data_IF_662328888003
#
_entry.id   IF_662328888003
#
_cell.length_a   1.000
_cell.length_b   1.000
_cell.length_c   1.000
_cell.angle_alpha   90.00
_cell.angle_beta   90.00
_cell.angle_gamma   90.00
#
_symmetry.space_group_name_H-M   'P 1'
#
loop_
_entity.id
_entity.type
_entity.pdbx_description
1 polymer ?
#
# COMPACT_ATOMS: atom_id res chain seq x y z
N UNK A 1 1.16 5.72 -35.10
CA UNK A 1 1.00 4.52 -34.18
C UNK A 1 0.81 5.97 -33.48
N UNK A 2 -0.35 5.31 -32.30
CA UNK A 2 -1.37 6.50 -31.84
C UNK A 2 -0.31 7.58 -30.60
N UNK A 3 -0.62 8.68 -30.12
CA UNK A 3 0.46 9.03 -29.33
C UNK A 3 0.60 8.58 -27.96
N UNK A 4 -0.34 7.96 -27.83
CA UNK A 4 -0.05 7.32 -26.12
C UNK A 4 0.68 5.92 -26.30
N UNK A 5 1.00 5.17 -27.64
CA UNK A 5 2.27 4.32 -27.95
C UNK A 5 3.34 5.19 -28.16
N UNK A 6 3.37 6.44 -28.66
CA UNK A 6 5.00 7.26 -28.63
C UNK A 6 5.18 7.27 -27.14
N UNK A 7 4.63 7.94 -26.38
CA UNK A 7 4.38 8.16 -25.21
C UNK A 7 5.13 7.69 -24.22
N UNK A 8 4.66 5.78 -24.43
CA UNK A 8 5.01 4.88 -23.77
C UNK A 8 5.80 4.41 -24.00
N UNK A 9 6.66 4.43 -25.12
CA UNK A 9 8.13 3.83 -25.79
C UNK A 9 9.09 5.27 -25.09
N UNK A 10 8.53 6.65 -24.87
CA UNK A 10 9.79 7.65 -24.34
C UNK A 10 9.63 7.30 -23.12
N UNK A 11 8.53 7.28 -22.33
CA UNK A 11 9.04 7.03 -20.58
C UNK A 11 9.23 5.38 -20.44
N UNK A 12 9.11 4.41 -21.12
CA UNK A 12 9.71 3.32 -20.95
C UNK A 12 11.24 3.11 -21.36
N UNK A 13 11.94 4.44 -21.87
CA UNK A 13 12.77 4.64 -22.47
C UNK A 13 13.64 5.51 -21.41
N UNK A 14 12.87 6.32 -20.77
CA UNK A 14 13.29 7.67 -19.96
C UNK A 14 13.40 7.09 -17.91
N UNK A 15 12.44 6.11 -18.07
CA UNK A 15 12.17 5.72 -16.79
C UNK A 15 12.67 4.63 -16.11
N UNK A 16 13.47 4.79 -15.36
CA UNK A 16 14.23 2.96 -14.46
C UNK A 16 13.17 2.39 -14.01
N UNK A 17 12.16 3.36 -13.29
CA UNK A 17 11.59 1.95 -12.38
C UNK A 17 10.25 1.09 -13.29
N UNK A 18 10.06 1.93 -14.53
CA UNK A 18 9.09 1.49 -15.63
C UNK A 18 9.59 0.00 -15.93
N UNK A 19 10.92 0.50 -16.40
CA UNK A 19 12.23 -0.96 -16.83
C UNK A 19 12.31 -1.71 -15.75
N UNK A 20 12.11 -1.51 -14.56
CA UNK A 20 12.54 -2.24 -13.67
C UNK A 20 10.77 -3.14 -13.08
N UNK A 21 9.85 -2.89 -13.51
CA UNK A 21 8.36 -3.31 -13.33
C UNK A 21 8.34 -3.88 -14.85
N UNK A 22 9.00 -3.95 -15.92
CA UNK A 22 9.28 -5.10 -16.45
C UNK A 22 9.97 -5.89 -16.69
N UNK A 23 11.03 -5.97 -15.79
CA UNK A 23 12.54 -7.10 -15.53
C UNK A 23 11.93 -7.41 -14.15
N UNK A 24 11.58 -7.29 -13.41
CA UNK A 24 11.43 -7.89 -11.73
C UNK A 24 9.77 -7.37 -11.86
N UNK A 25 9.27 -7.06 -11.90
CA UNK A 25 7.38 -6.97 -11.29
C UNK A 25 7.56 -5.99 -10.73
N UNK A 26 6.46 -5.84 -9.40
CA UNK A 26 6.31 -4.74 -8.84
C UNK A 26 7.08 -5.18 -7.53
N UNK A 27 7.83 -6.46 -7.51
CA UNK A 27 8.76 -6.63 -6.52
C UNK A 27 10.20 -5.75 -6.60
N UNK A 28 10.50 -5.42 -7.52
CA UNK A 28 11.58 -4.43 -8.06
C UNK A 28 11.65 -3.07 -6.66
N UNK A 29 11.00 -3.28 -5.91
CA UNK A 29 9.88 -2.34 -4.93
C UNK A 29 10.78 -2.83 -3.67
N UNK A 30 11.28 -4.15 -3.44
CA UNK A 30 11.75 -4.19 -2.57
C UNK A 30 13.37 -3.60 -2.26
N UNK A 31 14.12 -3.71 -3.43
CA UNK A 31 15.43 -3.24 -3.39
C UNK A 31 15.26 -1.64 -3.03
N UNK A 32 14.30 -0.84 -3.47
CA UNK A 32 13.78 0.88 -3.22
C UNK A 32 13.58 0.77 -1.75
N UNK A 33 12.71 0.04 -0.99
CA UNK A 33 12.21 0.20 0.50
C UNK A 33 13.68 -0.06 0.89
N UNK A 34 14.02 -1.51 0.97
CA UNK A 34 15.11 -1.56 1.69
C UNK A 34 16.42 -0.86 1.67
N UNK A 35 16.30 -0.34 0.27
CA UNK A 35 17.66 0.89 0.29
C UNK A 35 17.45 1.82 0.75
N UNK A 36 16.27 2.77 1.34
CA UNK A 36 16.24 3.63 2.04
C UNK A 36 15.53 3.43 3.35
N UNK A 37 15.70 1.82 4.15
CA UNK A 37 15.39 1.00 5.12
C UNK A 37 13.91 1.74 5.55
N UNK A 38 13.25 1.01 4.56
CA UNK A 38 11.63 1.61 4.60
C UNK A 38 10.65 0.19 4.15
N UNK A 39 11.32 -0.78 4.43
CA UNK A 39 10.70 -2.48 4.12
C UNK A 39 10.05 -2.74 5.40
N UNK A 40 9.04 -3.09 5.89
CA UNK A 40 8.31 -3.14 7.13
C UNK A 40 9.01 -4.65 7.57
N UNK A 41 9.35 -4.88 8.90
CA UNK A 41 10.05 -5.89 9.08
C UNK A 41 9.47 -6.31 10.17
N UNK A 42 8.98 -7.45 10.97
CA UNK A 42 8.12 -7.91 12.00
C UNK A 42 7.35 -7.03 12.48
N UNK A 43 6.35 -7.18 11.79
CA UNK A 43 5.11 -6.29 12.21
C UNK A 43 5.29 -4.37 12.49
N UNK A 44 6.11 -4.09 11.58
CA UNK A 44 6.67 -2.42 11.57
C UNK A 44 7.61 -2.56 12.65
N UNK A 45 8.44 -3.49 13.35
CA UNK A 45 9.44 -3.34 14.72
C UNK A 45 10.47 -2.83 14.14
N UNK A 46 11.07 -2.69 12.39
CA UNK A 46 11.90 -2.03 11.36
C UNK A 46 11.62 -2.15 10.39
N UNK A 47 12.42 -1.18 9.92
CA UNK A 47 11.99 -0.60 8.24
C UNK A 47 12.99 -1.48 7.62
N UNK A 48 14.18 -2.33 7.54
CA UNK A 48 15.08 -2.72 7.39
C UNK A 48 15.23 -4.51 7.94
N UNK A 49 15.12 -5.52 6.73
CA UNK A 49 15.45 -6.96 7.16
C UNK A 49 16.76 -7.52 6.39
N UNK A 50 17.22 -7.83 7.24
CA UNK A 50 19.21 -8.51 7.09
C UNK A 50 18.90 -8.79 6.06
N UNK A 51 17.80 -10.72 5.78
CA UNK A 51 18.04 -11.09 4.47
C UNK A 51 17.21 -10.58 3.45
N UNK A 52 16.62 -9.17 3.40
CA UNK A 52 16.10 -8.54 2.37
C UNK A 52 16.16 -9.23 0.80
N UNK A 53 17.49 -8.89 0.34
CA UNK A 53 18.33 -9.58 -0.62
C UNK A 53 17.43 -11.00 -1.31
N UNK A 54 17.31 -11.92 -0.34
CA UNK A 54 16.66 -13.33 -0.68
C UNK A 54 15.32 -13.01 -1.55
N UNK A 55 14.94 -11.55 -0.97
CA UNK A 55 13.25 -11.41 -1.02
C UNK A 55 13.39 -10.89 -2.50
N UNK A 56 14.62 -10.30 -3.05
CA UNK A 56 14.57 -9.29 -3.82
C UNK A 56 14.21 -9.43 -5.57
N UNK A 57 13.36 -8.71 -5.92
CA UNK A 57 12.98 -8.87 -7.72
C UNK A 57 13.78 -9.43 -8.27
N UNK A 58 14.86 -9.16 -8.35
CA UNK A 58 16.22 -9.92 -9.36
C UNK A 58 16.58 -11.40 -8.60
N UNK A 59 16.12 -11.67 -7.62
CA UNK A 59 16.13 -13.39 -6.91
C UNK A 59 15.26 -14.16 -7.05
N UNK A 60 13.62 -13.17 -6.99
CA UNK A 60 12.86 -14.21 -7.92
C UNK A 60 13.11 -14.22 -8.88
N UNK A 61 13.87 -13.34 -10.00
CA UNK A 61 13.52 -13.53 -11.42
C UNK A 61 14.45 -15.01 -11.80
N UNK A 62 15.78 -15.18 -11.10
CA UNK A 62 16.67 -15.83 -10.98
C UNK A 62 16.33 -17.56 -10.83
N UNK A 63 15.73 -17.42 -9.88
CA UNK A 63 15.29 -18.18 -8.80
C UNK A 63 13.45 -18.86 -9.39
N UNK A 64 12.98 -18.44 -9.43
CA UNK A 64 11.24 -19.11 -9.22
C UNK A 64 10.53 -18.80 -10.62
N UNK A 65 10.73 -17.55 -11.06
CA UNK A 65 10.28 -17.00 -12.19
C UNK A 65 10.35 -17.96 -13.76
N UNK A 66 9.10 -18.10 -14.29
CA UNK A 66 8.82 -19.23 -15.46
C UNK A 66 8.62 -17.95 -17.01
N UNK A 67 7.62 -17.18 -16.30
CA UNK A 67 7.60 -16.58 -17.19
C UNK A 67 6.71 -14.91 -17.13
N UNK A 68 6.72 -13.97 -17.84
CA UNK A 68 6.26 -12.66 -17.79
C UNK A 68 4.90 -12.56 -18.58
N UNK A 69 3.96 -12.28 -17.55
CA UNK A 69 2.63 -11.74 -18.23
C UNK A 69 1.97 -10.58 -17.82
N UNK A 70 1.42 -9.73 -19.24
CA UNK A 70 0.71 -8.61 -19.28
C UNK A 70 -0.74 -8.60 -19.28
N UNK A 71 -1.51 -7.69 -18.26
CA UNK A 71 -2.60 -8.12 -18.54
C UNK A 71 -3.06 -7.01 -19.95
N UNK A 72 -4.55 -7.27 -20.39
CA UNK A 72 -5.28 -6.88 -21.61
C UNK A 72 -4.40 -5.72 -22.22
N UNK A 73 -3.79 -5.80 -23.51
CA UNK A 73 -3.38 -4.51 -24.17
C UNK A 73 -1.87 -3.87 -23.28
N UNK A 74 -1.42 -4.58 -22.26
CA UNK A 74 -0.74 -3.85 -21.32
C UNK A 74 0.84 -4.50 -22.00
N UNK A 75 1.66 -3.54 -22.10
CA UNK A 75 3.04 -3.51 -22.70
C UNK A 75 4.38 -4.14 -21.61
N UNK A 76 3.46 -3.39 -20.29
CA UNK A 76 4.65 -3.56 -18.91
C UNK A 76 4.86 -4.75 -19.09
N UNK A 77 3.83 -5.85 -18.71
CA UNK A 77 3.96 -7.20 -18.54
C UNK A 77 4.74 -7.32 -17.17
N UNK A 78 4.31 -6.57 -16.37
CA UNK A 78 4.46 -6.87 -14.93
C UNK A 78 4.40 -8.04 -14.16
N UNK A 79 3.63 -8.91 -14.40
CA UNK A 79 2.94 -9.78 -13.82
C UNK A 79 4.10 -10.93 -14.15
N UNK A 80 3.72 -11.79 -12.96
CA UNK A 80 4.84 -12.93 -12.65
C UNK A 80 4.15 -14.35 -12.76
N UNK A 81 4.61 -15.44 -13.48
CA UNK A 81 4.29 -16.57 -13.10
C UNK A 81 5.43 -17.69 -12.56
N UNK A 82 5.48 -17.84 -11.33
CA UNK A 82 6.68 -18.47 -10.82
C UNK A 82 6.60 -19.97 -10.53
N UNK A 83 7.42 -20.98 -10.40
CA UNK A 83 7.42 -22.04 -10.17
C UNK A 83 7.96 -22.56 -8.87
N UNK A 84 7.26 -22.94 -7.65
CA UNK A 84 7.93 -23.60 -6.30
C UNK A 84 8.73 -24.98 -6.88
N UNK A 85 10.11 -24.81 -6.70
CA UNK A 85 10.78 -25.73 -7.09
C UNK A 85 11.53 -26.76 -6.60
N UNK A 86 11.19 -26.36 -4.84
CA UNK A 86 11.33 -27.47 -4.16
C UNK A 86 10.92 -27.63 -3.15
N UNK A 87 10.94 -28.47 -1.31
CA UNK A 87 9.88 -28.77 -0.71
C UNK A 87 8.44 -29.47 -1.06
N UNK A 88 7.56 -29.25 0.02
CA UNK A 88 6.27 -30.40 -0.12
C UNK A 88 5.60 -29.94 -1.09
N UNK A 89 5.55 -28.70 -1.51
CA UNK A 89 4.72 -27.89 -2.31
C UNK A 89 5.51 -27.76 -3.81
N UNK A 90 6.27 -28.87 -3.81
CA UNK A 90 7.44 -28.62 -5.32
C UNK A 90 6.44 -28.96 -6.28
N UNK A 91 6.49 -28.12 -7.64
CA UNK A 91 5.57 -27.96 -8.35
C UNK A 91 3.91 -27.34 -8.99
N UNK A 92 4.15 -26.29 -7.42
CA UNK A 92 2.96 -25.35 -7.39
C UNK A 92 3.69 -24.23 -8.56
N UNK A 93 2.50 -23.86 -9.19
CA UNK A 93 2.34 -22.59 -10.32
C UNK A 93 1.84 -21.56 -9.70
N UNK A 94 2.16 -20.11 -9.50
CA UNK A 94 1.93 -19.21 -8.87
C UNK A 94 1.91 -17.64 -9.73
N UNK A 95 0.71 -17.47 -9.75
CA UNK A 95 0.88 -15.96 -10.04
C UNK A 95 1.33 -15.23 -9.00
N UNK A 96 2.14 -14.46 -9.29
CA UNK A 96 2.80 -13.92 -8.70
C UNK A 96 3.93 -14.74 -7.56
N UNK A 97 5.24 -13.69 -6.62
CA UNK A 97 3.99 -13.25 -5.93
C UNK A 97 4.86 -11.71 -6.70
N UNK A 98 3.55 -10.91 -5.85
CA UNK A 98 3.76 -9.34 -6.40
C UNK A 98 4.63 -8.52 -4.69
N UNK A 99 5.15 -7.37 -5.06
CA UNK A 99 5.67 -7.06 -4.04
C UNK A 99 4.93 -7.45 -2.71
N UNK A 100 4.33 -6.84 -2.35
CA UNK A 100 3.32 -7.10 -1.14
C UNK A 100 3.48 -8.49 -0.51
N UNK A 101 3.06 -9.53 -1.22
CA UNK A 101 3.20 -10.94 -0.85
C UNK A 101 4.00 -11.00 -0.34
N UNK A 102 5.30 -10.00 -0.74
CA UNK A 102 7.10 -10.53 -0.73
C UNK A 102 7.19 -9.45 0.82
N UNK A 103 6.62 -8.82 0.94
CA UNK A 103 7.01 -8.14 2.37
C UNK A 103 6.06 -8.84 3.24
N UNK A 104 4.71 -8.77 3.09
CA UNK A 104 3.77 -9.25 4.18
C UNK A 104 3.91 -10.83 4.67
N UNK A 105 4.48 -11.75 3.58
CA UNK A 105 5.08 -12.89 4.01
C UNK A 105 6.02 -13.17 4.35
N UNK A 106 6.45 -12.37 3.58
CA UNK A 106 8.40 -12.44 4.14
C UNK A 106 8.69 -11.73 5.51
N UNK A 107 9.56 -10.28 5.29
CA UNK A 107 10.30 -9.60 5.81
C UNK A 107 9.25 -9.22 6.94
N UNK A 108 7.95 -8.76 6.98
CA UNK A 108 6.69 -8.44 7.36
C UNK A 108 6.51 -10.10 8.46
N UNK A 109 6.77 -11.01 8.37
CA UNK A 109 7.11 -12.20 8.99
C UNK A 109 8.09 -12.66 9.45
N UNK A 110 9.29 -12.07 9.28
CA UNK A 110 10.61 -12.40 9.60
C UNK A 110 10.83 -13.46 8.93
N UNK A 111 10.51 -13.84 7.54
CA UNK A 111 10.80 -14.90 6.92
C UNK A 111 11.36 -14.17 5.38
N UNK A 112 12.85 -15.26 4.87
CA UNK A 112 13.21 -15.19 4.12
C UNK A 112 13.38 -16.07 2.61
N UNK A 113 12.51 -17.17 3.38
CA UNK A 113 12.38 -17.82 1.95
C UNK A 113 11.29 -17.39 1.00
N UNK A 114 11.31 -17.35 -0.13
CA UNK A 114 10.39 -16.65 -1.27
C UNK A 114 9.65 -17.98 -2.16
N UNK A 115 10.10 -19.13 -1.65
CA UNK A 115 8.87 -20.29 -1.75
C UNK A 115 7.96 -20.39 -0.64
N UNK A 116 8.33 -20.18 -0.01
CA UNK A 116 7.27 -19.98 0.96
C UNK A 116 6.14 -18.83 0.95
N UNK A 117 6.76 -17.68 0.45
CA UNK A 117 5.65 -16.55 0.16
C UNK A 117 5.26 -17.23 -0.97
N UNK A 118 5.61 -17.71 -2.05
CA UNK A 118 4.71 -17.96 -3.10
C UNK A 118 4.05 -18.70 -3.00
N UNK A 119 4.37 -19.86 -1.50
CA UNK A 119 2.87 -21.25 -1.17
C UNK A 119 1.92 -20.22 -0.79
N UNK A 120 2.18 -19.53 -0.22
CA UNK A 120 1.17 -18.53 0.71
C UNK A 120 0.47 -17.41 0.18
N UNK A 121 1.10 -16.86 -1.09
CA UNK A 121 0.37 -16.27 -2.00
C UNK A 121 -0.81 -16.79 -2.80
N UNK A 122 -0.36 -18.25 -3.60
CA UNK A 122 -0.88 -19.31 -3.83
C UNK A 122 -2.49 -19.54 -3.54
N UNK A 123 -2.23 -19.60 -1.77
CA UNK A 123 -2.73 -20.13 -0.73
C UNK A 123 -4.33 -19.10 -0.82
N UNK A 124 -3.72 -17.87 -0.72
CA UNK A 124 -4.77 -16.43 -0.41
C UNK A 124 -5.83 -16.25 -1.36
N UNK A 125 -4.84 -16.80 -2.72
CA UNK A 125 -5.01 -16.72 -4.28
C UNK A 125 -6.31 -17.93 -4.08
N UNK A 126 -6.32 -19.13 -3.87
CA UNK A 126 -7.48 -20.09 -3.96
C UNK A 126 -8.46 -20.08 -2.95
N UNK A 127 -7.96 -19.28 -1.93
CA UNK A 127 -9.04 -19.36 -0.80
C UNK A 127 -10.04 -17.83 -1.22
N UNK A 128 -9.51 -16.94 -1.75
CA UNK A 128 -9.96 -15.71 -2.27
C UNK A 128 -9.75 -14.21 -1.25
N UNK A 129 -9.12 -14.80 -0.48
CA UNK A 129 -8.39 -13.54 0.69
C UNK A 129 -7.57 -12.67 -0.04
N UNK A 130 -7.25 -11.25 0.98
CA UNK A 130 -6.53 -10.37 1.00
C UNK A 130 -5.17 -10.91 1.32
N UNK A 131 -3.95 -11.14 0.28
CA UNK A 131 -2.87 -11.26 1.07
C UNK A 131 -1.77 -9.96 1.59
N UNK A 132 -2.20 -8.90 1.76
CA UNK A 132 -1.67 -7.75 2.64
C UNK A 132 -2.49 -7.95 3.77
N UNK A 133 -3.77 -8.15 4.54
CA UNK A 133 -4.61 -8.14 5.06
C UNK A 133 -3.93 -9.47 6.25
N UNK A 134 -4.28 -10.83 5.43
CA UNK A 134 -3.71 -11.82 5.98
C UNK A 134 -1.98 -12.54 6.31
N UNK A 135 -1.24 -11.46 5.42
CA UNK A 135 -0.11 -11.42 6.61
C UNK A 135 0.07 -10.91 7.32
N UNK A 136 -0.47 -9.31 7.34
CA UNK A 136 -0.34 -8.72 8.84
C UNK A 136 -1.08 -9.29 9.70
N UNK A 137 -2.23 -9.80 9.65
CA UNK A 137 -2.89 -10.72 10.44
C UNK A 137 -1.88 -11.60 11.15
N UNK A 138 -1.23 -12.52 10.36
CA UNK A 138 0.14 -13.27 10.91
C UNK A 138 0.94 -12.74 11.72
N UNK A 139 1.28 -11.64 11.23
CA UNK A 139 2.92 -10.67 11.76
C UNK A 139 2.24 -10.46 13.10
N UNK A 140 0.80 -9.77 12.90
CA UNK A 140 0.49 -9.52 14.56
C UNK A 140 0.41 -9.94 15.65
N UNK A 141 0.04 -11.69 14.69
CA UNK A 141 0.00 -13.12 16.00
C UNK A 141 1.02 -13.38 16.37
N UNK A 142 2.10 -13.26 15.49
CA UNK A 142 3.58 -13.34 15.92
C UNK A 142 4.25 -12.57 17.10
N UNK A 143 3.77 -11.11 16.82
CA UNK A 143 4.42 -10.12 17.49
C UNK A 143 3.55 -10.53 18.83
N UNK A 144 2.46 -10.56 18.85
CA UNK A 144 1.45 -10.66 20.34
C UNK A 144 2.08 -12.02 21.16
N UNK A 145 2.38 -13.19 20.06
CA UNK A 145 3.20 -14.12 20.53
C UNK A 145 4.88 -13.83 21.43
N UNK A 146 5.45 -12.99 20.90
CA UNK A 146 6.61 -12.75 20.92
C UNK A 146 6.54 -12.00 22.89
N UNK A 147 5.35 -10.99 22.68
CA UNK A 147 5.02 -10.29 23.84
C UNK A 147 4.55 -10.90 24.77
N UNK A 148 4.10 -12.44 24.69
CA UNK A 148 2.98 -13.26 25.49
C UNK A 148 1.67 -12.43 25.96
N UNK A 149 1.00 -12.25 25.28
CA UNK A 149 -0.77 -11.25 25.05
C UNK A 149 -0.81 -12.67 24.37
N UNK A 150 -0.45 -12.95 23.28
CA UNK A 150 -0.74 -14.35 22.90
C UNK A 150 -0.10 -16.08 23.22
N UNK A 151 -0.54 -16.66 24.14
CA UNK A 151 -0.09 -17.64 24.88
C UNK A 151 -0.24 -19.20 23.25
N UNK A 152 0.70 -19.92 23.70
CA UNK A 152 0.87 -21.47 22.68
C UNK A 152 -0.70 -22.08 22.82
N UNK A 153 -1.05 -21.84 24.30
CA UNK A 153 -2.79 -23.03 24.44
C UNK A 153 -3.54 -22.36 23.26
N UNK A 154 -3.34 -21.02 23.64
CA UNK A 154 -4.72 -19.74 22.74
C UNK A 154 -4.33 -19.92 21.28
N UNK A 155 -3.15 -20.07 20.77
CA UNK A 155 -2.65 -20.64 19.57
C UNK A 155 -2.47 -21.67 18.83
N UNK A 156 -3.80 -22.77 19.51
CA UNK A 156 -4.01 -23.99 18.88
C UNK A 156 -2.47 -24.96 19.06
N UNK A 157 -1.45 -24.37 20.24
CA UNK A 157 0.01 -25.46 19.94
C UNK A 157 0.64 -24.94 19.07
N UNK A 158 0.41 -24.00 18.07
CA UNK A 158 1.50 -23.63 17.22
C UNK A 158 2.79 -22.80 17.58
N UNK A 159 3.60 -22.87 17.04
CA UNK A 159 4.56 -22.16 17.50
C UNK A 159 4.69 -20.51 16.87
N UNK A 160 4.20 -19.71 17.24
CA UNK A 160 4.31 -18.27 16.45
C UNK A 160 5.57 -17.60 16.25
N UNK A 161 6.69 -18.16 16.52
CA UNK A 161 7.79 -17.76 16.59
C UNK A 161 8.15 -17.45 15.00
N UNK A 162 9.05 -15.98 14.82
CA UNK A 162 9.00 -15.39 13.79
C UNK A 162 9.86 -16.18 12.90
N UNK A 163 9.76 -15.94 11.58
CA UNK A 163 10.64 -16.37 10.43
C UNK A 163 10.21 -18.29 10.34
N UNK A 164 8.68 -18.73 11.40
CA UNK A 164 8.85 -20.36 11.60
C UNK A 164 7.71 -20.33 9.68
N UNK A 165 7.98 -21.10 8.90
CA UNK A 165 7.57 -20.97 7.55
C UNK A 165 6.46 -22.05 7.49
N UNK A 166 6.92 -23.17 8.46
CA UNK A 166 5.49 -24.19 8.19
C UNK A 166 4.20 -23.62 9.07
N UNK A 167 4.55 -22.97 9.81
CA UNK A 167 3.84 -22.47 10.69
C UNK A 167 2.57 -20.95 10.28
N UNK A 168 3.68 -20.44 8.86
CA UNK A 168 2.99 -19.56 8.06
C UNK A 168 2.40 -20.24 7.36
N UNK A 169 2.72 -20.75 6.31
CA UNK A 169 1.43 -22.10 5.50
C UNK A 169 0.27 -22.34 6.21
N UNK A 170 0.55 -22.96 7.30
CA UNK A 170 -0.31 -23.15 8.00
C UNK A 170 -1.56 -22.43 8.86
N UNK A 171 -1.06 -21.00 8.86
CA UNK A 171 -2.12 -20.39 9.49
C UNK A 171 -2.74 -19.80 8.41
N UNK A 172 -1.93 -19.12 7.01
CA UNK A 172 -2.96 -18.72 6.26
C UNK A 172 -3.95 -20.02 5.79
N UNK A 173 -4.09 -21.22 5.97
CA UNK A 173 -4.96 -22.48 5.25
C UNK A 173 -6.05 -22.14 6.79
N UNK A 174 -6.00 -21.89 7.77
CA UNK A 174 -6.64 -22.11 9.18
C UNK A 174 -7.36 -20.52 8.91
N UNK A 175 -6.88 -19.53 8.45
CA UNK A 175 -7.25 -18.22 8.33
C UNK A 175 -8.72 -18.51 7.36
N UNK A 176 -8.36 -18.96 6.47
CA UNK A 176 -9.23 -19.26 5.20
C UNK A 176 -10.37 -20.29 5.50
N UNK A 177 -9.64 -21.16 6.05
CA UNK A 177 -11.12 -22.11 6.87
C UNK A 177 -11.45 -22.02 8.07
N UNK A 178 -11.03 -20.65 9.00
CA UNK A 178 -11.72 -19.97 9.66
C UNK A 178 -11.54 -21.45 11.13
N UNK A 179 -10.54 -22.16 11.14
CA UNK A 179 -9.94 -23.40 11.86
C UNK A 179 -9.23 -22.59 13.40
N UNK A 180 -9.54 -23.11 14.51
CA UNK A 180 -9.04 -22.38 15.32
C UNK A 180 -8.90 -21.00 15.53
N UNK A 181 -7.60 -20.72 16.10
CA UNK A 181 -6.76 -19.17 15.92
C UNK A 181 -7.39 -18.39 14.53
N UNK A 182 -7.20 -19.20 13.79
CA UNK A 182 -7.78 -18.63 11.94
C UNK A 182 -9.22 -17.79 12.36
N UNK A 183 -10.21 -18.12 13.18
CA UNK A 183 -10.96 -18.00 13.23
C UNK A 183 -10.66 -16.33 13.49
N UNK A 184 -10.31 -16.46 14.80
CA UNK A 184 -9.64 -14.87 15.45
C UNK A 184 -9.32 -14.13 14.17
N UNK A 185 -7.98 -14.76 13.00
CA UNK A 185 -7.52 -13.45 12.82
C UNK A 185 -7.98 -13.56 11.19
N UNK A 186 -9.29 -14.02 11.13
CA UNK A 186 -10.43 -14.11 9.90
C UNK A 186 -10.63 -12.95 9.96
N UNK A 187 -10.54 -12.16 11.15
CA UNK A 187 -11.47 -10.95 11.45
C UNK A 187 -10.53 -9.79 10.96
N UNK A 188 -9.13 -9.95 10.88
CA UNK A 188 -8.58 -8.89 10.82
C UNK A 188 -7.66 -8.07 12.10
N UNK A 189 -6.78 -7.44 12.23
CA UNK A 189 -5.97 -6.95 13.21
C UNK A 189 -6.69 -6.12 14.14
N UNK A 190 -7.45 -5.14 13.68
CA UNK A 190 -8.38 -4.24 14.29
C UNK A 190 -9.67 -5.12 15.34
N UNK A 191 -10.63 -5.77 14.79
CA UNK A 191 -10.89 -6.95 15.72
C UNK A 191 -10.34 -7.90 16.17
N UNK A 192 -9.67 -8.35 16.27
CA UNK A 192 -8.88 -9.50 16.63
C UNK A 192 -7.59 -8.70 17.95
N UNK A 193 -7.65 -7.93 17.65
CA UNK A 193 -6.84 -7.27 18.74
C UNK A 193 -7.41 -6.36 20.14
N UNK A 194 -9.27 -6.20 19.46
CA UNK A 194 -10.23 -5.90 20.46
C UNK A 194 -10.77 -7.24 21.33
N UNK A 195 -10.51 -8.31 20.76
CA UNK A 195 -10.87 -9.70 21.29
C UNK A 195 -10.06 -10.13 22.17
N UNK A 196 -8.70 -9.93 21.90
CA UNK A 196 -7.76 -10.75 22.63
C UNK A 196 -7.53 -9.66 23.79
N UNK A 197 -7.91 -8.59 23.35
CA UNK A 197 -7.15 -7.23 24.78
C UNK A 197 -5.50 -7.35 25.11
N UNK A 198 -5.30 -6.86 26.26
CA UNK A 198 -4.39 -6.81 27.16
C UNK A 198 -3.58 -6.40 26.36
N UNK A 199 -3.79 -5.38 25.84
CA UNK A 199 -2.91 -4.05 25.06
C UNK A 199 -2.57 -4.52 23.62
N UNK A 200 -3.28 -5.80 23.18
CA UNK A 200 -2.93 -5.71 21.85
C UNK A 200 -3.43 -4.95 20.66
N UNK A 201 -4.25 -4.59 21.37
CA UNK A 201 -4.43 -2.94 20.08
C UNK A 201 -3.65 -2.05 19.77
N UNK A 202 -2.07 -1.53 20.30
CA UNK A 202 -1.11 -0.72 20.25
C UNK A 202 -0.29 -2.09 18.86
N UNK A 203 -0.53 -3.26 18.91
CA UNK A 203 0.26 -4.21 17.56
C UNK A 203 -0.77 -4.07 16.19
N UNK A 204 -2.01 -3.64 16.23
CA UNK A 204 -2.74 -3.57 15.06
C UNK A 204 -2.62 -2.62 14.13
N UNK A 205 -1.34 -3.15 13.00
CA UNK A 205 -0.92 -2.15 12.23
C UNK A 205 -1.83 -1.52 11.22
N UNK A 206 -2.62 -0.68 11.39
CA UNK A 206 -4.13 -0.31 10.64
C UNK A 206 -4.57 1.43 10.47
N UNK A 207 -5.05 1.60 9.75
CA UNK A 207 -5.60 3.03 9.72
C UNK A 207 -7.42 2.85 9.33
N UNK A 208 -8.74 3.11 10.01
CA UNK A 208 -9.88 2.67 9.56
C UNK A 208 -10.21 1.42 9.45
N UNK A 209 -9.66 0.35 10.20
CA UNK A 209 -9.89 -0.66 10.24
C UNK A 209 -8.83 -2.01 8.69
N UNK A 210 -8.15 -1.39 7.89
CA UNK A 210 -7.75 -1.86 7.16
C UNK A 210 -5.90 -1.83 7.29
N UNK A 211 -5.06 -3.19 7.41
CA UNK A 211 -3.74 -2.93 7.37
C UNK A 211 -3.03 -2.54 6.81
N UNK A 212 -1.28 -2.19 6.58
CA UNK A 212 -0.56 -1.08 6.03
C UNK A 212 -0.08 -2.37 4.79
N UNK A 213 0.02 -2.22 3.99
CA UNK A 213 1.17 -2.46 3.27
C UNK A 213 2.76 -2.34 3.41
N UNK A 214 3.34 -2.97 2.19
CA UNK A 214 4.82 -2.76 2.44
C UNK A 214 5.65 -1.68 3.00
N UNK A 215 5.03 -0.53 2.98
CA UNK A 215 5.68 0.52 3.25
C UNK A 215 5.91 1.19 4.82
N UNK A 216 6.62 1.47 5.17
CA UNK A 216 7.31 2.30 6.43
C UNK A 216 7.18 3.64 6.67
N UNK A 217 6.18 4.52 6.85
CA UNK A 217 5.93 5.91 7.38
C UNK A 217 6.90 6.39 7.59
N UNK A 218 7.76 5.82 9.03
CA UNK A 218 8.84 6.29 9.54
C UNK A 218 9.95 6.37 8.66
N UNK A 219 10.27 5.66 7.72
CA UNK A 219 10.95 6.34 6.32
C UNK A 219 10.98 7.18 5.73
N UNK A 220 9.34 6.75 4.93
CA UNK A 220 8.56 7.34 3.90
C UNK A 220 7.41 8.06 3.94
N UNK A 221 7.79 9.59 4.75
CA UNK A 221 7.08 9.90 5.72
C UNK A 221 5.70 10.96 4.97
N UNK A 222 5.68 10.60 3.02
CA UNK A 222 4.44 11.03 2.33
C UNK A 222 3.21 9.89 2.68
N UNK A 223 4.22 8.46 2.54
CA UNK A 223 3.25 7.59 3.12
C UNK A 223 2.37 7.34 4.16
N UNK A 224 2.72 8.37 5.35
CA UNK A 224 2.22 8.54 6.75
C UNK A 224 0.69 9.05 6.41
N UNK A 225 0.64 10.62 5.50
CA UNK A 225 -0.46 11.39 5.24
C UNK A 225 -1.31 10.21 4.49
N UNK A 226 -0.78 9.29 3.40
CA UNK A 226 -1.66 8.61 2.71
C UNK A 226 -2.10 7.71 3.53
N UNK A 227 -2.01 6.76 4.42
CA UNK A 227 -2.23 6.22 5.41
C UNK A 227 -3.07 6.55 5.92
N UNK A 228 -3.14 7.39 6.72
CA UNK A 228 -3.93 8.44 7.67
C UNK A 228 -4.91 8.97 7.02
N UNK A 229 -5.31 9.47 5.64
CA UNK A 229 -6.39 10.13 5.03
C UNK A 229 -6.73 8.91 3.74
N UNK A 230 -6.54 8.20 3.30
CA UNK A 230 -6.99 7.32 2.65
C UNK A 230 -8.44 6.88 2.98
N UNK A 231 -9.46 7.08 1.83
CA UNK A 231 -10.81 6.97 2.10
C UNK A 231 -11.27 5.53 2.32
N UNK A 232 -10.44 4.55 1.68
CA UNK A 232 -10.81 3.13 1.95
C UNK A 232 -9.69 2.40 2.96
N UNK A 233 -9.29 3.46 3.93
CA UNK A 233 -7.79 3.23 5.18
C UNK A 233 -6.78 2.91 4.61
N UNK A 234 -5.96 2.15 5.71
CA UNK A 234 -4.34 2.16 5.08
C UNK A 234 -3.60 1.78 4.24
N UNK A 235 -4.49 2.12 2.84
CA UNK A 235 -3.74 1.14 1.35
C UNK A 235 -2.97 2.55 0.73
N UNK A 236 -2.28 2.04 0.46
CA UNK A 236 -0.66 2.83 -0.01
C UNK A 236 -1.26 3.11 -1.57
N UNK A 237 -1.49 2.11 -2.22
CA UNK A 237 -2.33 2.60 -4.01
C UNK A 237 -3.22 3.52 -3.82
N UNK A 238 -4.06 4.18 -2.89
CA UNK A 238 -4.73 5.20 -2.30
C UNK A 238 -4.08 6.51 -3.29
N UNK A 239 -2.97 6.62 -2.99
CA UNK A 239 -2.30 8.09 -4.02
C UNK A 239 -0.92 7.55 -4.18
N UNK A 240 -0.52 8.09 -5.69
CA UNK A 240 1.03 7.80 -5.79
C UNK A 240 2.14 8.38 -5.03
N UNK A 241 1.69 8.63 -3.88
CA UNK A 241 2.87 9.43 -3.00
C UNK A 241 4.30 8.56 -2.72
N UNK A 242 4.07 6.82 -2.38
CA UNK A 242 5.05 6.06 -2.81
C UNK A 242 6.33 6.35 -3.46
N UNK A 243 5.75 6.84 -4.51
CA UNK A 243 6.85 7.12 -6.11
C UNK A 243 7.57 7.99 -5.98
N UNK A 244 6.39 9.05 -5.33
CA UNK A 244 7.92 10.28 -5.01
C UNK A 244 9.07 10.22 -4.18
N UNK A 245 8.29 9.70 -2.74
CA UNK A 245 8.60 9.28 -2.01
C UNK A 245 9.78 8.73 -2.00
N UNK A 246 10.13 7.60 -3.22
CA UNK A 246 11.42 6.98 -3.65
C UNK A 246 11.72 7.34 -4.95
N UNK A 247 11.96 9.01 -5.03
CA UNK A 247 12.33 9.83 -6.07
C UNK A 247 12.37 8.91 -7.26
N UNK A 248 10.87 8.05 -7.74
CA UNK A 248 10.53 7.83 -8.94
C UNK A 248 8.76 8.40 -9.18
N UNK A 249 8.31 8.60 -11.19
CA UNK A 249 7.58 8.73 -11.34
C UNK A 249 7.51 10.27 -10.86
N UNK A 250 8.55 11.15 -11.04
CA UNK A 250 8.54 12.56 -10.24
C UNK A 250 7.52 12.91 -11.32
N UNK A 251 7.57 12.78 -12.91
CA UNK A 251 6.50 13.21 -14.38
C UNK A 251 5.54 13.71 -13.37
N UNK A 252 5.13 12.44 -12.97
CA UNK A 252 3.54 12.89 -12.19
C UNK A 252 3.11 13.72 -11.70
N UNK A 253 3.81 14.91 -10.32
CA UNK A 253 3.91 15.75 -9.88
C UNK A 253 4.98 16.47 -9.96
N UNK A 254 4.58 18.02 -11.16
CA UNK A 254 5.55 18.76 -11.14
C UNK A 254 6.76 19.31 -9.91
N UNK A 255 7.74 18.88 -9.76
CA UNK A 255 8.64 19.12 -8.45
C UNK A 255 10.02 19.78 -9.34
N UNK A 256 10.39 20.77 -8.43
CA UNK A 256 11.35 21.72 -8.61
C UNK A 256 13.24 21.03 -7.95
N UNK A 257 12.33 20.02 -6.87
CA UNK A 257 14.14 19.01 -6.61
C UNK A 257 13.15 17.95 -6.15
N UNK A 258 13.98 16.34 -5.91
CA UNK A 258 13.53 15.46 -5.46
C UNK A 258 13.19 15.50 -3.95
N UNK A 259 11.63 14.73 -3.69
CA UNK A 259 10.86 15.34 -2.50
C UNK A 259 11.92 14.31 -1.62
N UNK A 260 12.34 14.29 -0.37
CA UNK A 260 13.09 13.55 0.67
C UNK A 260 12.11 12.98 1.36
N UNK A 261 12.32 11.41 1.50
CA UNK A 261 11.03 10.49 2.24
C UNK A 261 11.31 10.49 3.20
N UNK A 262 12.11 11.32 4.15
CA UNK A 262 12.15 11.48 5.48
C UNK A 262 11.93 12.78 5.73
N UNK A 263 11.12 13.76 5.09
CA UNK A 263 10.94 14.50 5.39
C UNK A 263 9.09 14.65 5.25
N UNK A 264 8.43 15.60 6.38
CA UNK A 264 6.90 16.05 6.04
C UNK A 264 6.86 17.46 6.27
N UNK A 265 6.35 17.90 4.90
CA UNK A 265 6.28 19.32 5.09
C UNK A 265 4.89 19.29 4.09
N UNK A 266 4.23 20.73 3.71
CA UNK A 266 3.74 21.36 2.93
C UNK A 266 3.95 20.94 1.61
N UNK A 267 4.67 20.72 1.04
CA UNK A 267 5.22 20.24 -0.44
C UNK A 267 4.88 19.05 -0.42
N UNK A 268 4.69 18.07 0.06
CA UNK A 268 4.24 16.79 0.36
C UNK A 268 3.00 16.58 0.18
N UNK A 269 2.26 17.41 1.13
CA UNK A 269 0.67 17.96 1.16
C UNK A 269 0.18 17.78 0.20
N UNK A 270 0.44 19.26 -0.71
CA UNK A 270 0.39 19.51 -2.14
C UNK A 270 0.29 18.47 -3.13
N UNK A 271 1.36 17.53 -3.28
CA UNK A 271 1.19 16.97 -3.74
C UNK A 271 0.53 15.39 -3.66
N UNK A 272 0.10 14.41 -2.45
CA UNK A 272 -0.86 14.11 -2.19
C UNK A 272 -2.28 14.87 -2.60
N UNK A 273 -2.58 16.21 -2.37
CA UNK A 273 -3.89 16.43 -2.89
C UNK A 273 -3.53 16.59 -4.55
N UNK A 274 -3.02 16.53 -5.44
CA UNK A 274 -2.87 16.18 -6.37
C UNK A 274 -2.69 14.51 -6.79
N UNK A 275 -2.09 14.22 -6.45
CA UNK A 275 -2.41 12.57 -6.28
C UNK A 275 -3.71 12.08 -6.57
N UNK A 276 -4.40 12.63 -5.13
CA UNK A 276 -5.33 11.80 -4.72
C UNK A 276 -6.64 11.69 -6.16
N UNK A 277 -6.35 13.32 -6.27
CA UNK A 277 -7.63 13.64 -7.94
C UNK A 277 -7.06 12.78 -8.97
N UNK A 278 -5.91 12.70 -9.35
CA UNK A 278 -5.55 11.85 -10.43
C UNK A 278 -5.92 10.51 -10.05
N UNK A 279 -5.25 9.84 -9.08
CA UNK A 279 -5.57 8.47 -8.99
C UNK A 279 -6.93 7.97 -8.41
N UNK A 280 -7.81 8.94 -8.33
CA UNK A 280 -9.22 8.31 -8.31
C UNK A 280 -9.82 8.53 -9.67
N UNK A 281 -9.82 9.75 -10.77
CA UNK A 281 -10.05 9.23 -11.91
C UNK A 281 -9.64 8.37 -12.92
N UNK A 282 -8.17 8.02 -12.85
CA UNK A 282 -7.56 7.02 -12.60
C UNK A 282 -8.15 4.96 -12.59
N UNK A 283 -8.63 5.60 -11.29
CA UNK A 283 -9.44 4.22 -11.00
C UNK A 283 -10.70 4.42 -11.02
N UNK A 284 -11.69 5.47 -11.90
CA UNK A 284 -13.17 5.76 -12.07
C UNK A 284 -12.96 5.01 -13.53
N UNK A 285 -12.30 5.39 -13.91
CA UNK A 285 -11.90 4.69 -16.17
C UNK A 285 -11.36 3.46 -16.04
N UNK A 286 -11.06 2.65 -14.97
CA UNK A 286 -10.42 1.30 -14.42
C UNK A 286 -9.04 1.26 -15.27
N UNK A 287 -8.81 1.83 -15.39
CA UNK A 287 -7.09 2.28 -15.92
C UNK A 287 -6.41 1.91 -14.54
N UNK A 288 -5.16 0.74 -15.15
CA UNK A 288 -3.88 0.27 -14.56
C UNK A 288 -3.25 1.60 -13.93
N UNK A 289 -2.74 1.50 -12.59
CA UNK A 289 -2.29 2.40 -12.05
C UNK A 289 -0.76 3.13 -12.18
N UNK A 290 -0.13 1.65 -12.67
CA UNK A 290 1.50 2.13 -13.06
C UNK A 290 1.06 2.65 -14.57
N UNK A 291 0.54 1.89 -15.63
CA UNK A 291 -0.02 2.46 -17.02
C UNK A 291 -0.44 3.65 -17.00
N UNK A 292 -1.16 4.35 -16.09
CA UNK A 292 -1.68 5.66 -16.36
C UNK A 292 -0.60 6.61 -15.29
N UNK A 293 -0.24 6.13 -14.42
CA UNK A 293 0.72 7.09 -13.70
C UNK A 293 1.80 7.41 -14.94
N UNK A 294 2.49 6.39 -15.68
CA UNK A 294 3.51 6.34 -16.67
C UNK A 294 3.28 7.32 -17.98
N UNK A 295 2.06 6.96 -18.64
CA UNK A 295 1.69 6.91 -19.68
C UNK A 295 0.68 8.46 -19.56
N UNK A 296 -0.47 8.64 -18.77
CA UNK A 296 -1.29 9.58 -19.07
C UNK A 296 -0.61 11.23 -18.33
N UNK A 297 -0.26 12.20 -19.11
CA UNK A 297 -0.76 14.00 -18.50
C UNK A 297 -1.80 14.05 -18.31
N UNK A 298 -2.61 15.07 -17.51
CA UNK A 298 -3.77 15.43 -17.22
C UNK A 298 -4.87 15.61 -19.05
N UNK A 299 -3.79 16.51 -19.55
CA UNK A 299 -4.61 16.43 -20.88
C UNK A 299 -4.55 15.23 -21.83
N UNK A 300 -3.77 14.21 -21.62
CA UNK A 300 -3.55 13.11 -22.24
C UNK A 300 -4.91 12.35 -22.13
N UNK A 301 -5.06 12.77 -20.24
CA UNK A 301 -6.61 12.03 -19.66
C UNK A 301 -7.33 12.78 -20.60
N UNK A 302 -7.67 13.85 -20.25
CA UNK A 302 -9.18 15.12 -20.76
C UNK A 302 -9.46 13.98 -21.75
N UNK A 303 -8.48 14.35 -23.26
CA UNK A 303 -8.75 14.04 -24.29
C UNK A 303 -8.82 12.50 -24.60
N UNK A 304 -8.35 11.44 -24.19
CA UNK A 304 -8.96 10.28 -24.17
C UNK A 304 -10.00 9.94 -23.86
N UNK A 305 -10.85 10.60 -22.52
CA UNK A 305 -11.55 10.30 -21.94
C UNK A 305 -12.68 11.04 -23.04
N UNK A 306 -12.63 11.98 -23.26
CA UNK A 306 -13.65 12.96 -24.55
C UNK A 306 -13.67 12.01 -25.72
N UNK A 307 -12.39 11.15 -26.37
CA UNK A 307 -12.57 10.63 -27.34
C UNK A 307 -13.59 9.46 -27.15
N UNK A 308 -13.48 8.50 -26.45
CA UNK A 308 -14.28 7.27 -25.80
C UNK A 308 -15.52 7.87 -25.52
N UNK A 309 -15.77 8.78 -24.48
CA UNK A 309 -17.29 9.21 -23.93
C UNK A 309 -18.39 9.76 -25.05
N UNK A 310 -17.50 10.81 -25.98
CA UNK A 310 -18.01 11.84 -26.38
C UNK A 310 -18.47 13.24 -25.64
N UNK A 311 -17.98 13.36 -24.31
CA UNK A 311 -17.78 13.95 -23.56
C UNK A 311 -16.53 15.34 -24.07
N UNK A 312 -16.90 16.42 -23.79
CA UNK A 312 -15.99 17.85 -24.08
C UNK A 312 -15.61 17.85 -22.80
N UNK A 313 -14.06 17.55 -22.34
CA UNK A 313 -13.45 17.69 -20.95
C UNK A 313 -12.36 18.43 -21.64
N UNK A 314 -11.58 19.10 -20.60
CA UNK A 314 -10.80 19.50 -20.58
C UNK A 314 -9.70 18.97 -18.77
N UNK A 315 -8.25 19.24 -18.90
CA UNK A 315 -7.61 18.99 -18.03
C UNK A 315 -7.92 19.39 -16.39
N UNK A 316 -8.75 20.05 -16.27
CA UNK A 316 -9.10 21.26 -15.16
C UNK A 316 -10.63 20.12 -14.72
N UNK A 317 -11.11 19.92 -15.54
CA UNK A 317 -12.52 19.33 -15.29
C UNK A 317 -12.09 17.89 -14.84
N UNK A 318 -10.89 17.25 -15.57
CA UNK A 318 -10.73 16.05 -15.14
C UNK A 318 -10.33 16.49 -13.51
N UNK A 319 -9.60 17.13 -13.67
CA UNK A 319 -8.70 17.14 -12.09
C UNK A 319 -10.26 17.63 -11.18
N UNK A 320 -11.45 18.38 -11.44
CA UNK A 320 -12.10 18.66 -10.83
C UNK A 320 -13.10 17.34 -10.50
N UNK A 321 -13.42 16.18 -11.38
CA UNK A 321 -14.06 14.99 -11.46
C UNK A 321 -12.82 14.32 -10.64
N UNK A 322 -12.35 14.15 -10.26
CA UNK A 322 -11.11 13.12 -9.29
C UNK A 322 -11.29 13.95 -8.05
N UNK A 323 -11.32 15.11 -7.63
CA UNK A 323 -12.23 15.64 -6.18
C UNK A 323 -13.71 15.88 -5.71
N UNK A 324 -14.50 15.56 -7.05
CA UNK A 324 -15.92 15.72 -6.99
C UNK A 324 -15.65 13.96 -6.15
N UNK A 325 -15.38 13.39 -6.57
CA UNK A 325 -15.35 11.45 -6.04
C UNK A 325 -14.39 11.45 -5.17
N UNK A 326 -13.74 12.16 -4.62
CA UNK A 326 -12.60 11.83 -3.72
C UNK A 326 -13.36 12.39 -2.55
N UNK A 327 -14.72 13.99 -2.98
CA UNK A 327 -14.94 14.16 -1.50
C UNK A 327 -16.45 13.49 -1.51
N UNK A 328 -17.03 12.95 -2.45
CA UNK A 328 -18.18 11.98 -2.19
C UNK A 328 -17.56 10.69 -1.39
N UNK A 329 -16.79 10.14 -1.85
CA UNK A 329 -16.25 9.44 -0.60
C UNK A 329 -15.97 9.71 0.79
N UNK A 330 -15.10 10.99 1.03
CA UNK A 330 -14.95 11.58 2.32
C UNK A 330 -16.98 11.54 2.88
N UNK A 331 -17.43 11.96 2.34
CA UNK A 331 -19.11 12.41 2.56
C UNK A 331 -19.56 10.93 3.26
N UNK A 332 -19.60 10.18 2.01
CA UNK A 332 -19.45 8.57 2.79
C UNK A 332 -19.18 8.24 4.54
N UNK A 333 -17.62 8.49 4.76
CA UNK A 333 -17.36 8.17 5.87
C UNK A 333 -17.70 9.23 6.66
N UNK A 334 -17.78 10.33 6.86
CA UNK A 334 -18.29 11.39 7.28
C UNK A 334 -19.89 10.59 8.07
N UNK A 335 -20.57 10.26 6.96
CA UNK A 335 -21.89 9.57 7.44
C UNK A 335 -21.96 8.57 7.90
N UNK A 336 -20.83 7.17 8.23
CA UNK A 336 -20.72 6.37 8.91
C UNK A 336 -19.57 6.89 9.69
N UNK A 337 -19.20 7.42 10.24
CA UNK A 337 -18.77 8.38 11.45
C UNK A 337 -17.53 8.20 11.44
N UNK A 338 -16.89 8.75 10.08
CA UNK A 338 -15.49 9.12 10.21
C UNK A 338 -15.10 10.05 10.18
N UNK A 339 -14.08 10.52 10.95
CA UNK A 339 -13.60 12.17 11.07
C UNK A 339 -12.17 12.27 11.39
N UNK A 340 -11.76 13.74 11.47
CA UNK A 340 -9.74 13.55 12.15
C UNK A 340 -9.43 12.80 12.94
N UNK A 341 -10.25 11.75 13.81
CA UNK A 341 -10.08 11.12 15.48
C UNK A 341 -9.38 9.94 14.28
N UNK A 342 -9.81 9.37 13.09
CA UNK A 342 -9.91 8.47 12.32
C UNK A 342 -8.48 8.23 11.26
N UNK A 343 -8.20 9.45 11.33
CA UNK A 343 -7.31 10.03 10.17
C UNK A 343 -5.66 10.27 10.84
N UNK A 344 -5.70 9.22 11.55
CA UNK A 344 -4.02 8.76 12.25
C UNK A 344 -3.50 7.76 12.15
N UNK A 345 -2.58 7.31 12.85
CA UNK A 345 -1.66 6.15 12.37
C UNK A 345 -1.31 5.60 14.26
N UNK A 346 -1.02 4.25 13.90
CA UNK A 346 -0.61 3.27 16.09
C UNK A 346 0.66 4.67 16.26
N UNK A 347 0.19 4.18 17.50
CA UNK A 347 1.18 5.04 18.10
C UNK A 347 2.74 4.95 18.23
N UNK A 348 3.30 3.82 17.72
CA UNK A 348 4.58 3.23 17.42
C UNK A 348 5.35 3.68 16.23
N UNK A 349 4.27 4.83 15.30
CA UNK A 349 4.97 5.62 14.45
C UNK A 349 5.69 6.87 14.87
N UNK A 350 4.78 7.14 16.05
CA UNK A 350 5.20 8.76 16.59
C UNK A 350 6.10 8.64 17.80
N UNK A 351 6.47 7.08 18.38
CA UNK A 351 7.21 7.04 19.58
C UNK A 351 8.15 5.55 19.53
N UNK A 352 8.22 4.77 18.65
CA UNK A 352 9.12 3.57 18.56
C UNK A 352 10.08 4.35 16.93
N UNK A 353 11.34 4.97 17.57
CA UNK A 353 12.20 5.40 16.40
C UNK A 353 12.63 4.04 15.63
N UNK A 354 12.72 4.25 14.27
CA UNK A 354 13.71 2.92 13.28
C UNK A 354 15.02 2.43 14.24
N UNK A 355 15.05 1.24 14.24
CA UNK A 355 16.58 0.45 15.00
C UNK A 355 17.35 0.65 13.92
N UNK A 356 17.44 0.65 12.45
CA UNK A 356 18.31 -0.16 12.02
C UNK A 356 18.30 0.54 10.46
N UNK A 357 19.28 0.93 9.64
CA UNK A 357 19.12 0.99 7.97
C UNK A 357 19.01 2.56 8.08
N UNK A 358 19.40 3.00 7.13
CA UNK A 358 19.38 4.00 6.31
C UNK A 358 18.25 5.29 7.18
N UNK A 359 17.37 5.12 7.61
CA UNK A 359 16.10 5.73 8.12
C UNK A 359 16.37 5.45 10.01
N UNK A 360 17.64 4.96 10.35
CA UNK A 360 17.56 4.95 11.23
C UNK A 360 17.40 5.95 12.34
N UNK A 361 16.73 5.89 13.44
CA UNK A 361 16.13 6.96 14.37
C UNK A 361 14.88 7.61 14.29
N UNK A 362 14.66 7.87 12.59
CA UNK A 362 13.80 8.24 12.58
C UNK A 362 12.12 7.87 12.83
N UNK A 363 11.33 8.94 13.45
CA UNK A 363 10.16 8.68 13.91
C UNK A 363 9.04 9.85 13.46
N UNK A 364 8.03 9.44 13.40
CA UNK A 364 6.99 10.58 13.32
C UNK A 364 6.83 11.90 14.07
N UNK A 365 7.06 13.05 13.73
CA UNK A 365 6.62 13.86 14.70
C UNK A 365 5.29 14.35 14.35
N UNK A 366 4.44 14.11 15.78
CA UNK A 366 2.92 14.09 16.21
C UNK A 366 2.39 15.45 15.86
N UNK A 367 2.90 16.66 16.20
CA UNK A 367 2.88 18.06 15.51
C UNK A 367 2.88 18.47 14.17
N UNK A 368 4.02 17.98 14.00
CA UNK A 368 4.16 17.92 12.63
C UNK A 368 3.01 17.39 11.33
N UNK A 369 2.66 16.21 12.16
CA UNK A 369 1.68 15.42 11.24
C UNK A 369 0.10 16.10 11.06
N UNK A 370 -0.28 16.58 12.58
CA UNK A 370 -1.22 17.09 12.74
C UNK A 370 -1.64 18.69 12.35
N UNK A 371 -0.04 19.16 11.89
CA UNK A 371 -0.41 20.99 11.11
C UNK A 371 -0.50 19.95 9.79
N UNK A 372 0.08 19.21 8.79
CA UNK A 372 -0.22 18.89 7.97
C UNK A 372 -1.97 18.25 7.57
N UNK A 373 -1.69 17.38 8.42
CA UNK A 373 -3.33 17.30 8.20
C UNK A 373 -4.38 18.48 8.45
N UNK A 374 -3.90 19.76 9.33
CA UNK A 374 -4.73 20.71 9.33
C UNK A 374 -4.55 21.28 7.51
N UNK A 375 -3.17 21.30 7.04
CA UNK A 375 -3.00 22.24 5.94
C UNK A 375 -3.68 21.39 4.74
N UNK A 376 -3.83 19.87 4.89
CA UNK A 376 -4.45 19.23 3.91
C UNK A 376 -5.59 19.60 3.49
N UNK A 377 -6.65 19.66 5.32
CA UNK A 377 -8.08 19.50 5.33
C UNK A 377 -8.31 21.29 4.57
N UNK A 378 -7.72 22.25 4.56
CA UNK A 378 -7.63 23.72 4.26
C UNK A 378 -7.69 23.64 2.52
N UNK A 379 -6.65 22.79 2.52
CA UNK A 379 -6.58 22.64 0.48
C UNK A 379 -7.49 22.19 0.12
N UNK A 380 -8.44 21.08 0.35
CA UNK A 380 -9.34 20.40 -0.21
C UNK A 380 -10.66 21.17 0.28
N UNK A 381 -10.79 22.07 1.11
CA UNK A 381 -11.88 22.79 1.30
C UNK A 381 -12.73 21.71 2.29
N UNK A 382 -11.84 21.52 3.94
CA UNK A 382 -12.62 20.87 4.64
C UNK A 382 -12.51 21.60 6.23
N UNK A 383 -13.18 21.15 7.05
CA UNK A 383 -13.31 21.92 7.88
C UNK A 383 -12.59 21.20 9.20
N UNK A 384 -11.93 21.89 10.05
CA UNK A 384 -10.65 21.27 11.14
C UNK A 384 -10.87 19.74 11.37
N UNK A 385 -12.58 19.41 11.63
CA UNK A 385 -12.97 18.09 11.87
C UNK A 385 -12.91 16.39 10.50
N UNK A 386 -12.12 17.50 9.71
CA UNK A 386 -12.11 16.13 7.86
C UNK A 386 -13.46 16.31 7.34
N UNK A 387 -14.61 17.06 7.69
CA UNK A 387 -15.50 17.20 7.37
C UNK A 387 -15.34 18.02 5.56
N UNK A 388 -16.14 17.92 4.88
CA UNK A 388 -16.50 18.61 3.41
C UNK A 388 -17.12 19.92 3.66
N UNK A 389 -16.91 21.18 3.59
CA UNK A 389 -17.57 22.33 4.30
C UNK A 389 -19.10 22.30 3.16
N UNK A 390 -20.01 22.77 3.68
CA UNK A 390 -20.91 23.04 2.64
C UNK A 390 -21.08 23.73 1.80
N UNK A 391 -19.41 24.81 1.36
CA UNK A 391 -19.90 25.43 0.29
C UNK A 391 -18.78 24.41 -0.60
N UNK A 392 -17.63 23.56 0.20
CA UNK A 392 -17.50 22.73 -1.27
C UNK A 392 -17.67 21.72 -1.54
N UNK A 393 -19.15 21.42 -1.02
CA UNK A 393 -20.40 20.60 -1.97
C UNK A 393 -20.76 20.95 -2.31
N UNK A 394 -21.66 22.28 -2.13
CA UNK A 394 -21.81 22.75 -3.65
C UNK A 394 -20.86 22.94 -4.65
N UNK A 395 -20.08 23.84 -3.92
CA UNK A 395 -18.68 24.27 -5.75
C UNK A 395 -18.40 22.69 -6.40
N UNK A 396 -18.80 21.55 -5.57
CA UNK A 396 -18.29 19.88 -6.64
C UNK A 396 -19.73 19.79 -7.07
N UNK A 397 -20.93 20.14 -6.67
CA UNK A 397 -22.22 19.75 -7.51
C UNK A 397 -22.60 18.10 -6.94
N UNK A 398 -22.96 18.67 -5.27
CA UNK A 398 -23.03 17.57 -4.34
C UNK A 398 -23.79 17.78 -3.68
N UNK A 399 -24.55 19.36 -3.97
CA UNK A 399 -25.50 19.66 -2.60
C UNK A 399 -26.90 18.69 -2.52
N UNK A 400 -27.07 17.91 -3.47
CA UNK A 400 -28.49 17.02 -2.73
C UNK A 400 -27.87 16.21 -1.77
N UNK A 401 -26.44 16.17 -1.00
CA UNK A 401 -25.81 15.71 0.28
C UNK A 401 -25.78 15.85 0.77
N UNK A 402 -26.55 17.56 1.29
CA UNK A 402 -26.53 18.60 2.53
C UNK A 402 -28.16 18.49 3.10
N UNK A 403 -28.42 17.59 2.88
CA UNK A 403 -30.01 17.41 3.50
C UNK A 403 -29.96 16.86 4.83
#
# INVERSE_FOLDING_TARGET
VSEVVKRMYEVWRSEPFVRSLHLYGTDAMTSFTSGIAAFPTRNFQSGWFEEWEKLSGPTLSKTLLVKKVGCFGCPIACGRVSLVRSGPHRGMVVWGPEYEHVNTFGAGCGNSDLETVSVCHQLVNEYGMDGITCGRAISFAMECYEKGILKKEEADGLDLSWGNRETLVELVKRIGERRGIGDLLAEGTRRAAQRLGRGAERYAMQTKGLEYAGYEPRGMKGMALTYALGNRGGCHITTGMLYLDIGTMTWMYPLDSPLDPQVLDLEKVKAEVALERRYTVVESAVLCKFFAGIVFTPEMMASSLSAVTGWEMDAAEVDRLGERIWTLQRLFNVREGISRKDDTLPDRFFTEPLPDGFSQGQVLDRKTFEEMLDAYYGMVGWDRNGIPTREKVRELGLEELLA
#
